data_IF_838027149873
#
_entry.id   IF_838027149873
#
_cell.length_a   1.000
_cell.length_b   1.000
_cell.length_c   1.000
_cell.angle_alpha   90.00
_cell.angle_beta   90.00
_cell.angle_gamma   90.00
#
_symmetry.space_group_name_H-M   'P 1'
#
loop_
_entity.id
_entity.type
_entity.pdbx_description
1 polymer ?
#
# COMPACT_ATOMS: atom_id res chain seq x y z
N UNK A 1 -16.94 -12.87 -42.31
CA UNK A 1 -16.51 -13.54 -40.89
C UNK A 1 -14.80 -13.80 -40.44
N UNK A 2 -14.91 -12.58 -39.51
CA UNK A 2 -13.55 -12.66 -38.91
C UNK A 2 -13.56 -12.50 -37.41
N UNK A 3 -13.53 -13.46 -36.66
CA UNK A 3 -13.68 -13.23 -35.51
C UNK A 3 -12.76 -12.86 -34.72
N UNK A 4 -13.08 -12.08 -33.81
CA UNK A 4 -11.61 -11.50 -33.22
C UNK A 4 -11.80 -12.39 -31.61
N UNK A 5 -11.31 -12.88 -31.37
CA UNK A 5 -10.94 -13.87 -29.91
C UNK A 5 -10.69 -12.81 -28.83
N UNK A 6 -11.86 -12.41 -28.12
CA UNK A 6 -11.59 -11.82 -26.98
C UNK A 6 -10.86 -12.49 -26.10
N UNK A 7 -10.10 -12.71 -26.02
CA UNK A 7 -8.67 -13.19 -24.54
C UNK A 7 -9.12 -12.23 -23.71
N UNK A 8 -10.09 -12.87 -22.39
CA UNK A 8 -10.29 -12.01 -21.28
C UNK A 8 -8.63 -12.38 -20.22
N UNK A 9 -8.14 -11.33 -20.39
CA UNK A 9 -6.76 -11.72 -18.88
C UNK A 9 -7.26 -12.17 -17.98
N UNK A 10 -6.51 -13.48 -17.28
CA UNK A 10 -6.75 -14.19 -16.40
C UNK A 10 -7.00 -12.60 -15.12
N UNK A 11 -7.96 -12.74 -14.22
CA UNK A 11 -7.74 -11.81 -13.16
C UNK A 11 -7.51 -12.28 -12.03
N UNK A 12 -5.80 -12.47 -12.03
CA UNK A 12 -5.11 -12.88 -11.15
C UNK A 12 -4.65 -11.62 -10.97
N UNK A 13 -5.05 -11.52 -9.42
CA UNK A 13 -4.69 -10.24 -8.81
C UNK A 13 -2.87 -10.28 -8.33
N UNK A 14 -2.47 -9.40 -9.37
CA UNK A 14 -0.86 -9.53 -9.29
C UNK A 14 -0.07 -9.45 -7.89
N UNK A 15 -0.61 -9.47 -6.96
CA UNK A 15 -0.41 -9.43 -5.79
C UNK A 15 -1.06 -10.72 -4.87
N UNK A 16 -0.09 -11.54 -4.29
CA UNK A 16 -0.86 -12.47 -3.46
C UNK A 16 -0.18 -12.73 -2.68
N UNK A 17 -0.09 -12.01 -1.17
CA UNK A 17 1.54 -11.94 -0.69
C UNK A 17 1.62 -11.06 0.69
N UNK A 18 2.62 -11.11 1.25
CA UNK A 18 2.24 -10.24 2.84
C UNK A 18 2.30 -8.91 2.49
N UNK A 19 1.34 -7.85 3.21
CA UNK A 19 1.16 -6.49 3.60
C UNK A 19 2.08 -5.77 4.38
N UNK A 20 2.87 -5.07 4.07
CA UNK A 20 3.76 -4.47 4.85
C UNK A 20 3.09 -2.80 5.27
N UNK A 21 2.63 -2.43 6.29
CA UNK A 21 2.14 -1.45 6.54
C UNK A 21 2.83 0.07 7.28
N UNK A 22 3.15 1.07 6.82
CA UNK A 22 3.81 2.51 7.44
C UNK A 22 3.20 3.60 7.34
N UNK A 23 2.84 4.18 8.92
CA UNK A 23 2.14 5.40 9.21
C UNK A 23 2.89 6.08 9.52
N UNK A 24 2.84 7.03 8.57
CA UNK A 24 3.66 8.61 8.99
C UNK A 24 2.20 9.66 9.21
N UNK A 25 1.94 9.99 10.39
CA UNK A 25 1.30 11.28 10.77
C UNK A 25 0.43 11.25 12.02
N UNK A 26 -1.01 11.55 11.97
CA UNK A 26 -1.73 11.13 13.17
C UNK A 26 -3.22 9.54 12.88
N UNK A 27 -3.65 10.17 13.93
CA UNK A 27 -4.46 8.73 14.44
C UNK A 27 -5.72 8.51 13.08
N UNK A 28 -5.63 9.38 12.38
CA UNK A 28 -6.48 9.60 11.00
C UNK A 28 -5.58 8.69 10.43
N UNK A 29 -4.61 8.48 10.03
CA UNK A 29 -3.80 7.98 8.90
C UNK A 29 -3.27 6.56 9.49
N UNK A 30 -3.38 6.32 10.84
CA UNK A 30 -3.28 4.82 11.45
C UNK A 30 -5.03 4.17 11.17
N UNK A 31 -6.09 4.78 10.95
CA UNK A 31 -7.34 4.56 11.21
C UNK A 31 -7.63 4.44 9.25
N UNK A 32 -6.87 4.96 8.44
CA UNK A 32 -7.24 5.08 6.68
C UNK A 32 -6.41 3.68 6.38
N UNK A 33 -5.22 3.45 7.21
CA UNK A 33 -4.05 2.64 7.05
C UNK A 33 -4.78 1.24 7.24
N UNK A 34 -5.52 0.97 8.79
CA UNK A 34 -6.47 -0.21 9.01
C UNK A 34 -7.59 -0.59 7.73
N UNK A 35 -8.24 0.47 7.53
CA UNK A 35 -8.85 0.90 6.27
C UNK A 35 -8.81 0.10 4.88
N UNK A 36 -7.31 0.94 4.49
CA UNK A 36 -6.67 0.29 3.61
C UNK A 36 -6.57 -1.18 3.62
N UNK A 37 -5.67 -1.57 4.15
CA UNK A 37 -5.11 -2.89 4.59
C UNK A 37 -6.48 -3.66 4.56
N UNK A 38 -7.51 -3.87 5.68
CA UNK A 38 -8.79 -4.41 5.73
C UNK A 38 -9.03 -4.80 4.12
N UNK A 39 -9.36 -3.35 2.95
CA UNK A 39 -9.86 -3.79 1.53
C UNK A 39 -8.85 -4.41 0.90
N UNK A 40 -7.49 -4.54 1.08
CA UNK A 40 -6.29 -5.27 0.69
C UNK A 40 -6.30 -7.00 0.62
N UNK A 41 -6.71 -6.96 1.93
CA UNK A 41 -7.07 -8.56 2.53
C UNK A 41 -8.20 -8.93 1.78
N UNK A 42 -9.60 -8.16 1.76
CA UNK A 42 -11.14 -8.51 1.22
C UNK A 42 -10.67 -8.76 -0.44
N UNK A 43 -9.90 -7.55 -1.20
CA UNK A 43 -9.92 -7.81 -2.93
C UNK A 43 -8.50 -8.70 -3.26
N UNK A 44 -7.59 -8.72 -2.60
CA UNK A 44 -6.43 -9.50 -3.18
C UNK A 44 -5.90 -10.35 -2.21
N UNK A 45 -6.68 -10.60 -1.39
CA UNK A 45 -6.05 -11.85 0.07
C UNK A 45 -4.95 -11.60 0.73
N UNK A 46 -4.20 -9.91 0.59
CA UNK A 46 -3.09 -9.72 1.07
C UNK A 46 -3.01 -9.75 2.39
N UNK A 47 -2.02 -10.11 3.40
CA UNK A 47 -2.17 -10.41 4.78
C UNK A 47 -0.99 -9.46 5.34
N UNK A 48 -1.33 -9.00 6.66
CA UNK A 48 -0.72 -8.41 7.31
C UNK A 48 0.88 -8.92 7.70
N UNK A 49 2.15 -8.36 7.43
CA UNK A 49 3.27 -8.87 8.27
C UNK A 49 4.05 -8.13 8.53
N UNK A 50 4.93 -7.81 9.99
CA UNK A 50 5.14 -7.52 11.33
C UNK A 50 6.70 -7.18 9.87
N UNK A 51 7.51 -7.54 9.32
CA UNK A 51 8.84 -6.93 8.50
C UNK A 51 8.46 -6.62 7.31
N UNK A 52 9.03 -5.86 6.85
CA UNK A 52 9.53 -5.25 5.79
C UNK A 52 9.97 -6.17 4.71
N UNK A 53 10.57 -7.05 4.64
CA UNK A 53 11.24 -8.11 4.20
C UNK A 53 10.28 -9.28 3.85
N UNK A 54 9.38 -9.82 4.43
CA UNK A 54 8.23 -10.87 4.47
C UNK A 54 7.12 -10.17 3.60
N UNK A 55 7.36 -8.57 3.34
CA UNK A 55 6.16 -7.95 2.05
C UNK A 55 6.44 -8.59 1.20
N UNK A 56 5.41 -8.67 0.05
CA UNK A 56 5.04 -8.43 -1.33
C UNK A 56 4.87 -7.05 -1.68
N UNK A 57 3.94 -6.28 -0.74
CA UNK A 57 2.95 -4.85 -0.76
C UNK A 57 3.61 -4.12 0.29
N UNK A 58 4.33 -2.81 -0.04
CA UNK A 58 4.35 -1.90 1.19
C UNK A 58 3.64 -0.90 0.96
N UNK A 59 2.67 -0.77 2.17
CA UNK A 59 1.92 0.15 2.17
C UNK A 59 2.37 1.62 3.34
N UNK A 60 2.67 3.25 2.42
CA UNK A 60 3.23 3.55 3.39
C UNK A 60 2.15 4.78 3.23
N UNK A 61 1.47 4.96 3.91
CA UNK A 61 0.50 6.14 4.18
C UNK A 61 1.05 7.35 5.10
N UNK A 62 1.65 8.91 4.54
CA UNK A 62 1.88 9.62 5.19
C UNK A 62 0.43 10.99 4.95
N UNK A 63 1.00 11.94 6.62
CA UNK A 63 -0.04 13.12 6.04
C UNK A 63 0.79 14.16 4.99
N UNK A 64 -0.21 14.87 4.30
CA UNK A 64 -0.03 15.64 3.17
C UNK A 64 0.23 16.90 3.57
N UNK A 65 -1.03 17.18 4.56
CA UNK A 65 -0.94 18.64 5.12
C UNK A 65 0.08 19.15 6.19
N UNK A 66 1.62 18.20 6.74
CA UNK A 66 2.07 18.62 7.60
C UNK A 66 3.74 19.34 6.95
N UNK A 67 3.63 19.87 7.15
CA UNK A 67 4.55 20.82 5.74
C UNK A 67 5.94 21.69 7.43
N UNK A 68 6.21 20.91 7.95
CA UNK A 68 7.23 20.68 8.95
C UNK A 68 8.49 20.17 8.78
N UNK A 69 8.56 20.02 8.04
CA UNK A 69 9.70 18.77 7.72
C UNK A 69 11.23 19.38 6.68
N UNK A 70 10.71 20.47 6.50
CA UNK A 70 11.93 21.31 4.95
C UNK A 70 13.04 21.92 6.46
N UNK A 71 12.91 21.96 7.45
CA UNK A 71 14.26 22.95 8.43
C UNK A 71 15.58 21.40 8.58
N UNK A 72 15.29 20.31 8.85
CA UNK A 72 15.72 18.99 9.48
C UNK A 72 16.58 18.36 8.62
N UNK A 73 16.47 19.33 7.04
CA UNK A 73 17.49 18.87 6.03
C UNK A 73 18.78 19.95 5.82
N UNK A 74 18.67 20.62 6.20
CA UNK A 74 19.66 21.33 6.57
C UNK A 74 20.69 21.69 7.30
N UNK A 75 20.44 20.99 8.26
CA UNK A 75 21.71 20.46 9.59
C UNK A 75 22.36 19.59 9.25
N UNK A 76 22.30 18.71 8.73
CA UNK A 76 23.06 17.54 8.53
C UNK A 76 23.77 17.42 7.34
N UNK A 77 24.32 18.83 6.47
CA UNK A 77 25.56 19.43 5.98
C UNK A 77 26.86 19.83 6.09
#
# INVERSE_FOLDING_TARGET
>A
MSQQSSQSMPNIPPFTGGLYVITYGCQMNEYDSDKMASLLEKTHGLKLVTEPDEADVVLMNTCSVREKAQEKVFSEL
#
